data_IF_338829638653
#
_entry.id   IF_338829638653
#
_cell.length_a   1.000
_cell.length_b   1.000
_cell.length_c   1.000
_cell.angle_alpha   90.00
_cell.angle_beta   90.00
_cell.angle_gamma   90.00
#
_symmetry.space_group_name_H-M   'P 1'
#
loop_
_entity.id
_entity.type
_entity.pdbx_description
1 polymer ?
#
# COMPACT_ATOMS: atom_id res chain seq x y z
N UNK A 1 -4.63 4.78 -23.04
CA UNK A 1 -4.83 3.56 -22.82
C UNK A 1 -2.98 2.76 -23.37
N UNK A 2 -2.36 1.99 -22.70
CA UNK A 2 -1.20 1.22 -23.67
C UNK A 2 -1.68 0.48 -24.78
N UNK A 3 -0.56 0.45 -25.90
CA UNK A 3 -1.51 -0.25 -27.03
C UNK A 3 -1.55 -1.87 -26.48
N UNK A 4 -2.19 -2.75 -27.25
CA UNK A 4 -1.95 -3.91 -26.74
C UNK A 4 -1.02 -4.95 -27.33
N UNK A 5 -0.45 -5.49 -26.18
CA UNK A 5 0.64 -6.44 -26.17
C UNK A 5 1.10 -6.90 -27.71
N UNK A 6 0.18 -7.06 -28.07
CA UNK A 6 0.21 -7.81 -30.02
C UNK A 6 0.62 -6.57 -30.67
N UNK A 7 0.88 -5.06 -30.53
CA UNK A 7 0.84 -4.09 -30.96
C UNK A 7 2.36 -4.03 -31.66
N UNK A 8 3.55 -4.74 -31.06
CA UNK A 8 4.82 -4.42 -31.23
C UNK A 8 4.92 -3.11 -30.19
N UNK A 9 6.02 -2.47 -30.71
CA UNK A 9 7.14 -1.34 -29.70
C UNK A 9 6.28 -0.60 -29.22
N UNK A 10 6.18 -0.06 -27.99
CA UNK A 10 5.12 0.77 -27.50
C UNK A 10 6.19 1.83 -26.94
N UNK A 11 5.45 3.21 -27.42
CA UNK A 11 6.00 4.18 -26.49
C UNK A 11 5.96 4.84 -25.80
N UNK A 12 6.90 5.14 -24.60
CA UNK A 12 6.45 5.29 -22.91
C UNK A 12 6.21 7.11 -23.59
N UNK A 13 5.36 7.47 -22.62
CA UNK A 13 4.64 8.88 -22.30
C UNK A 13 4.45 8.97 -20.87
N UNK A 14 5.26 10.58 -20.24
CA UNK A 14 6.46 11.08 -20.64
C UNK A 14 7.83 9.88 -20.56
N UNK A 15 8.54 10.16 -22.07
CA UNK A 15 9.74 9.31 -22.04
C UNK A 15 10.18 9.93 -20.64
N UNK A 16 11.56 9.41 -20.03
CA UNK A 16 12.30 9.39 -18.91
C UNK A 16 13.58 8.51 -18.89
N UNK A 17 14.40 8.91 -18.17
CA UNK A 17 15.64 7.65 -18.06
C UNK A 17 16.36 7.70 -19.71
N UNK A 18 16.35 8.00 -20.56
CA UNK A 18 16.42 7.76 -21.96
C UNK A 18 15.32 6.71 -22.80
N UNK A 19 14.43 6.27 -21.78
CA UNK A 19 13.72 5.51 -22.66
C UNK A 19 12.66 5.97 -23.33
N UNK A 20 12.52 6.29 -24.61
CA UNK A 20 11.54 6.45 -25.50
C UNK A 20 10.38 5.29 -26.06
N UNK A 21 11.13 4.14 -25.85
CA UNK A 21 10.29 3.21 -26.52
C UNK A 21 10.56 1.63 -25.89
N UNK A 22 9.93 0.44 -25.75
CA UNK A 22 9.32 -0.27 -25.33
C UNK A 22 9.61 -1.49 -25.51
N UNK A 23 10.16 -2.69 -25.79
CA UNK A 23 9.36 -3.68 -26.82
C UNK A 23 8.03 -4.52 -26.02
N UNK A 24 8.11 -4.63 -25.00
CA UNK A 24 6.81 -5.33 -24.31
C UNK A 24 6.82 -4.65 -23.02
N UNK A 25 5.53 -4.24 -22.34
CA UNK A 25 5.43 -3.72 -20.94
C UNK A 25 4.61 -4.62 -20.25
N UNK A 26 4.99 -5.98 -19.41
CA UNK A 26 3.93 -7.27 -18.98
C UNK A 26 4.94 -7.79 -17.74
N UNK A 27 3.85 -8.12 -17.10
CA UNK A 27 4.25 -8.99 -15.42
C UNK A 27 5.21 -10.36 -16.24
N UNK A 28 4.29 -10.75 -17.37
CA UNK A 28 4.95 -12.27 -17.84
C UNK A 28 5.88 -11.42 -18.86
N UNK A 29 6.75 -12.96 -19.16
CA UNK A 29 7.80 -12.57 -19.84
C UNK A 29 7.36 -14.15 -20.88
N UNK A 30 6.96 -13.46 -22.13
CA UNK A 30 6.53 -14.28 -23.37
C UNK A 30 7.37 -14.39 -24.29
N UNK A 31 8.57 -13.91 -24.26
CA UNK A 31 9.61 -13.98 -25.26
C UNK A 31 10.84 -14.25 -24.39
N UNK A 32 10.94 -15.35 -23.82
CA UNK A 32 12.09 -16.05 -23.21
C UNK A 32 13.84 -15.88 -23.82
N UNK A 33 13.37 -16.05 -25.06
CA UNK A 33 14.61 -15.88 -26.08
C UNK A 33 15.09 -14.89 -26.61
N UNK A 34 14.45 -13.65 -25.84
CA UNK A 34 14.99 -12.56 -26.06
C UNK A 34 15.21 -11.84 -25.03
N UNK A 35 15.50 -12.29 -23.78
CA UNK A 35 15.88 -11.73 -22.18
C UNK A 35 17.16 -11.38 -22.27
N UNK A 36 18.37 -10.66 -23.48
CA UNK A 36 19.42 -9.84 -23.42
C UNK A 36 18.98 -8.67 -23.92
N UNK A 37 17.82 -8.31 -24.37
CA UNK A 37 17.27 -7.19 -24.75
C UNK A 37 17.03 -5.76 -23.65
N UNK A 38 17.15 -5.28 -23.45
CA UNK A 38 16.74 -4.04 -22.44
C UNK A 38 15.26 -3.25 -22.69
N UNK A 39 14.11 -4.66 -23.16
CA UNK A 39 12.80 -3.74 -23.72
C UNK A 39 12.04 -4.53 -23.10
N UNK A 40 12.08 -4.99 -21.75
CA UNK A 40 10.95 -5.76 -21.24
C UNK A 40 10.80 -5.03 -19.76
N UNK A 41 9.64 -4.17 -19.94
CA UNK A 41 9.40 -3.21 -18.73
C UNK A 41 8.34 -4.07 -17.56
N UNK A 42 8.07 -4.00 -16.38
CA UNK A 42 7.30 -3.90 -15.67
C UNK A 42 6.33 -2.87 -15.75
N UNK A 43 5.43 -3.47 -15.91
CA UNK A 43 4.11 -2.29 -16.24
C UNK A 43 3.91 -2.16 -14.05
N UNK A 44 3.89 -1.16 -14.21
CA UNK A 44 3.19 -0.34 -12.42
C UNK A 44 2.73 0.64 -12.09
N UNK A 45 1.46 0.42 -11.97
CA UNK A 45 0.46 1.14 -11.37
C UNK A 45 1.22 2.43 -10.60
N UNK A 46 1.75 3.81 -10.75
CA UNK A 46 1.73 4.50 -9.47
C UNK A 46 1.40 4.65 -8.17
N UNK A 47 0.13 4.27 -8.06
CA UNK A 47 -0.47 3.56 -6.65
C UNK A 47 0.19 2.73 -6.04
N UNK A 48 0.23 1.82 -6.74
CA UNK A 48 1.25 0.27 -6.41
C UNK A 48 2.48 0.58 -6.04
N UNK A 49 3.27 1.09 -6.50
CA UNK A 49 4.46 1.58 -7.21
C UNK A 49 4.90 2.71 -5.24
N UNK A 50 3.69 3.41 -5.23
CA UNK A 50 3.72 4.21 -3.93
C UNK A 50 3.85 3.41 -2.69
N UNK A 51 3.00 2.28 -2.44
CA UNK A 51 2.39 1.05 -1.82
C UNK A 51 3.83 0.66 -1.10
N UNK A 52 4.74 -0.17 -2.54
CA UNK A 52 5.68 -0.85 -2.40
C UNK A 52 6.58 0.05 -1.88
N UNK A 53 6.83 1.44 -2.43
CA UNK A 53 8.26 2.11 -1.82
C UNK A 53 8.23 2.71 -0.02
N UNK A 54 6.71 2.55 0.57
CA UNK A 54 6.10 3.10 1.60
C UNK A 54 6.57 1.48 2.85
N UNK A 55 6.66 -0.36 2.13
CA UNK A 55 6.76 -1.12 2.63
C UNK A 55 8.17 -1.55 2.56
N UNK A 56 8.78 -1.32 1.38
CA UNK A 56 10.38 -1.24 1.01
C UNK A 56 10.80 -0.46 2.00
N UNK A 57 11.44 0.82 2.04
CA UNK A 57 11.55 1.61 3.25
C UNK A 57 11.27 1.37 4.64
N UNK A 58 10.19 0.95 5.18
CA UNK A 58 10.00 -0.09 6.40
C UNK A 58 10.74 -1.03 6.32
N UNK A 59 10.78 -2.08 5.19
CA UNK A 59 11.40 -3.12 5.62
C UNK A 59 13.13 -3.67 5.17
N UNK A 60 13.10 -2.40 4.73
CA UNK A 60 14.94 -2.19 4.27
C UNK A 60 15.69 -1.08 4.41
N UNK A 61 15.57 -0.69 5.70
CA UNK A 61 16.32 0.49 6.24
C UNK A 61 15.94 1.95 5.77
N UNK A 62 14.49 2.21 5.31
CA UNK A 62 14.42 3.58 5.02
C UNK A 62 14.89 3.64 3.54
N UNK A 63 14.71 2.34 2.04
CA UNK A 63 14.86 2.93 0.95
C UNK A 63 14.19 2.32 0.00
N UNK A 64 14.07 2.29 -0.90
CA UNK A 64 13.03 1.56 -2.09
C UNK A 64 13.81 0.61 -3.04
N UNK A 65 13.65 -0.40 -2.80
CA UNK A 65 14.61 -1.85 -2.88
C UNK A 65 14.21 -1.69 -4.52
N UNK A 66 14.40 -1.20 -5.63
CA UNK A 66 14.03 -1.55 -6.54
C UNK A 66 14.55 -2.11 -7.55
N UNK A 67 16.39 -2.97 -7.15
CA UNK A 67 17.00 -3.96 -7.26
C UNK A 67 16.53 -4.87 -7.20
N UNK A 68 15.90 -5.01 -5.84
CA UNK A 68 15.28 -6.91 -5.23
C UNK A 68 13.43 -7.00 -6.23
N UNK A 69 12.71 -5.58 -6.05
CA UNK A 69 11.49 -6.17 -7.05
C UNK A 69 11.88 -6.03 -8.40
N UNK A 70 12.87 -5.55 -9.57
CA UNK A 70 13.49 -6.26 -10.65
C UNK A 70 13.85 -7.44 -10.71
N UNK A 71 14.95 -7.99 -9.89
CA UNK A 71 15.33 -9.00 -9.69
C UNK A 71 14.33 -10.28 -9.31
N UNK A 72 13.63 -9.87 -8.23
CA UNK A 72 12.10 -11.07 -7.71
C UNK A 72 11.24 -11.16 -9.55
N UNK A 73 10.80 -10.18 -9.97
CA UNK A 73 9.65 -9.77 -10.89
C UNK A 73 10.72 -11.06 -12.34
N UNK A 74 12.31 -10.73 -12.65
CA UNK A 74 12.71 -11.00 -13.75
C UNK A 74 12.94 -13.12 -13.32
N UNK A 75 12.64 -13.50 -12.42
CA UNK A 75 12.87 -14.70 -11.79
C UNK A 75 11.81 -15.66 -12.12
N UNK A 76 10.35 -14.87 -11.65
CA UNK A 76 8.97 -15.93 -11.55
C UNK A 76 8.24 -15.03 -12.40
N UNK A 77 8.66 -14.45 -13.55
CA UNK A 77 7.65 -13.65 -14.87
C UNK A 77 7.45 -14.59 -16.12
N UNK A 78 7.98 -15.99 -16.00
CA UNK A 78 7.63 -17.01 -16.60
C UNK A 78 6.00 -16.84 -16.47
N UNK A 79 5.64 -17.58 -17.78
CA UNK A 79 3.85 -18.15 -17.96
C UNK A 79 3.83 -19.38 -17.13
N UNK A 80 4.81 -20.08 -16.51
CA UNK A 80 4.84 -21.70 -15.69
C UNK A 80 4.47 -21.24 -14.42
N UNK A 81 5.59 -20.37 -13.53
CA UNK A 81 5.44 -19.81 -12.44
C UNK A 81 4.76 -18.90 -12.19
N UNK A 82 4.40 -17.94 -12.98
CA UNK A 82 3.73 -16.28 -12.31
C UNK A 82 2.25 -17.15 -11.77
N UNK A 83 1.55 -18.14 -11.70
CA UNK A 83 0.39 -18.60 -10.90
C UNK A 83 0.25 -18.92 -9.60
N UNK A 84 1.70 -19.06 -8.94
CA UNK A 84 1.33 -19.28 -7.39
C UNK A 84 1.86 -17.97 -6.68
N UNK A 85 1.43 -16.69 -7.53
CA UNK A 85 1.14 -15.25 -6.64
C UNK A 85 -0.04 -15.22 -5.96
N UNK A 86 -0.51 -15.17 -4.86
CA UNK A 86 -1.25 -15.38 -4.39
C UNK A 86 -2.53 -14.05 -4.34
N UNK A 87 -2.51 -14.33 -5.72
CA UNK A 87 -3.86 -12.72 -6.04
C UNK A 87 -4.93 -12.41 -5.26
N UNK A 88 -5.70 -11.41 -4.93
CA UNK A 88 -6.99 -11.48 -4.46
C UNK A 88 -8.07 -11.63 -5.17
N UNK A 89 -8.84 -12.64 -5.29
CA UNK A 89 -9.89 -13.47 -6.07
C UNK A 89 -10.78 -12.56 -6.80
N UNK A 90 -11.26 -11.55 -6.45
CA UNK A 90 -11.70 -10.17 -7.36
C UNK A 90 -10.93 -9.74 -8.28
N UNK A 91 -9.55 -9.69 -8.21
CA UNK A 91 -8.46 -9.70 -9.44
C UNK A 91 -8.78 -11.05 -10.12
N UNK A 92 -8.51 -11.75 -9.80
CA UNK A 92 -8.38 -13.57 -10.77
C UNK A 92 -9.82 -13.49 -11.56
N UNK A 93 -10.62 -13.23 -11.31
CA UNK A 93 -11.67 -13.19 -11.45
C UNK A 93 -12.12 -11.63 -12.62
N UNK A 94 -11.57 -10.88 -12.53
CA UNK A 94 -11.64 -9.90 -13.47
C UNK A 94 -10.43 -9.71 -14.40
N UNK A 95 -9.55 -10.46 -14.05
CA UNK A 95 -8.05 -10.64 -15.06
C UNK A 95 -8.67 -11.63 -15.99
N UNK A 96 -9.26 -11.49 -17.03
CA UNK A 96 -9.41 -12.67 -18.31
C UNK A 96 -8.97 -11.57 -19.49
N UNK A 97 -8.94 -12.15 -20.82
CA UNK A 97 -8.37 -11.19 -22.45
C UNK A 97 -8.92 -9.94 -21.80
N UNK A 98 -9.65 -9.62 -21.63
CA UNK A 98 -9.91 -8.16 -21.12
C UNK A 98 -10.83 -8.09 -19.73
N UNK A 99 -10.29 -7.11 -18.29
CA UNK A 99 -10.80 -6.48 -17.35
C UNK A 99 -12.07 -6.54 -17.72
N UNK A 100 -12.79 -6.90 -16.55
CA UNK A 100 -14.25 -7.54 -16.51
C UNK A 100 -14.70 -6.35 -15.37
N UNK A 101 -15.39 -5.44 -15.91
CA UNK A 101 -16.29 -4.87 -14.86
C UNK A 101 -16.93 -5.87 -13.88
N UNK A 102 -16.61 -5.57 -12.74
CA UNK A 102 -17.50 -5.69 -11.78
C UNK A 102 -17.97 -5.10 -10.53
N UNK A 103 -19.33 -4.28 -10.77
CA UNK A 103 -19.63 -3.90 -9.98
C UNK A 103 -19.37 -3.76 -8.40
N UNK A 104 -19.10 -4.96 -8.08
CA UNK A 104 -18.71 -5.51 -6.46
C UNK A 104 -17.49 -5.12 -6.11
N UNK A 105 -16.75 -5.45 -7.03
CA UNK A 105 -15.27 -5.29 -7.41
C UNK A 105 -14.41 -4.13 -7.82
N UNK A 106 -15.61 -3.16 -7.83
CA UNK A 106 -15.37 -1.54 -8.70
C UNK A 106 -14.65 -0.80 -7.09
N UNK A 107 -14.07 -1.21 -6.08
CA UNK A 107 -12.92 -0.71 -5.17
C UNK A 107 -11.79 -1.20 -5.69
N UNK A 108 -11.54 -2.25 -6.76
CA UNK A 108 -9.70 -2.41 -7.06
C UNK A 108 -9.27 -1.47 -8.23
N UNK A 109 -10.73 -0.53 -8.80
CA UNK A 109 -9.84 1.20 -9.58
C UNK A 109 -10.18 1.73 -8.67
N UNK A 110 -10.36 2.13 -7.52
CA UNK A 110 -10.95 3.01 -6.29
C UNK A 110 -9.13 3.66 -5.97
N UNK A 111 -9.15 4.87 -5.96
CA UNK A 111 -7.44 5.43 -5.42
C UNK A 111 -7.15 5.22 -4.03
N UNK A 112 -6.40 4.25 -3.85
CA UNK A 112 -6.14 3.70 -2.23
C UNK A 112 -4.89 4.28 -1.41
N UNK A 113 -4.31 6.06 -2.43
CA UNK A 113 -3.72 7.22 -1.72
C UNK A 113 -4.42 8.19 -1.47
N UNK A 114 -5.15 8.67 -2.69
CA UNK A 114 -6.28 9.47 -2.18
C UNK A 114 -7.81 9.46 -2.24
N UNK A 115 -8.22 9.16 -0.51
CA UNK A 115 -9.66 8.82 -0.38
C UNK A 115 -10.26 9.86 0.33
N UNK A 116 -11.54 10.43 -0.91
CA UNK A 116 -12.36 11.79 -0.35
C UNK A 116 -13.13 11.12 1.05
N UNK A 117 -12.99 12.05 1.69
CA UNK A 117 -13.53 12.03 3.30
C UNK A 117 -13.10 10.89 4.15
N UNK A 118 -11.49 10.45 3.93
CA UNK A 118 -11.10 9.77 4.75
C UNK A 118 -10.53 10.42 5.99
N UNK A 119 -10.09 11.71 5.78
CA UNK A 119 -9.60 12.03 7.50
C UNK A 119 -10.55 12.44 8.16
N UNK A 120 -11.81 13.11 7.66
CA UNK A 120 -12.83 13.62 8.44
C UNK A 120 -13.79 12.84 8.94
N UNK A 121 -13.59 11.25 8.00
CA UNK A 121 -14.20 9.93 8.56
C UNK A 121 -13.60 9.59 10.40
N UNK A 122 -11.92 9.51 10.21
CA UNK A 122 -11.33 9.02 11.05
C UNK A 122 -11.03 10.00 12.03
N UNK A 123 -11.06 11.46 11.75
CA UNK A 123 -10.97 12.66 12.92
C UNK A 123 -12.44 12.36 13.66
N UNK A 124 -13.52 12.41 12.85
CA UNK A 124 -14.71 11.80 13.88
C UNK A 124 -14.46 10.94 14.78
N UNK A 125 -13.43 9.94 14.97
CA UNK A 125 -13.08 9.44 16.24
C UNK A 125 -11.90 9.77 17.25
N UNK A 126 -11.51 10.92 16.54
CA UNK A 126 -10.51 12.16 17.96
C UNK A 126 -11.69 12.38 18.88
N UNK A 127 -11.33 12.41 20.16
CA UNK A 127 -11.93 12.26 21.27
C UNK A 127 -12.10 14.09 21.32
N UNK A 128 -13.27 14.41 22.24
CA UNK A 128 -12.99 15.96 22.64
C UNK A 128 -12.82 15.52 24.29
N UNK A 129 -12.49 16.14 24.76
CA UNK A 129 -11.57 16.43 25.87
C UNK A 129 -12.97 16.52 26.64
N UNK A 130 -12.70 15.18 27.41
CA UNK A 130 -13.78 14.83 28.22
C UNK A 130 -14.83 13.19 27.83
N UNK A 131 -14.96 12.47 26.98
CA UNK A 131 -15.44 11.35 26.74
C UNK A 131 -14.51 9.97 27.02
N UNK A 132 -14.23 10.02 28.55
CA UNK A 132 -13.69 8.56 28.33
C UNK A 132 -14.30 7.88 29.46
N UNK A 133 -15.92 8.19 28.90
CA UNK A 133 -16.52 7.38 29.54
C UNK A 133 -16.75 6.21 28.29
N UNK A 134 -16.52 4.64 28.62
CA UNK A 134 -16.39 3.91 27.81
C UNK A 134 -18.37 3.63 28.31
N UNK A 135 -18.82 4.30 27.41
CA UNK A 135 -20.46 3.86 27.23
C UNK A 135 -20.24 2.53 26.18
N UNK A 136 -19.81 1.47 26.98
CA UNK A 136 -20.30 0.15 26.17
C UNK A 136 -21.52 0.04 25.42
N UNK A 137 -21.88 0.05 24.50
CA UNK A 137 -23.21 -0.31 24.06
C UNK A 137 -24.34 0.17 24.48
N UNK A 138 -25.26 0.86 23.78
CA UNK A 138 -26.61 0.75 23.94
C UNK A 138 -27.03 -0.97 24.27
N UNK A 139 -27.61 -0.42 25.70
CA UNK A 139 -28.17 -1.45 26.59
C UNK A 139 -28.88 -2.74 26.08
N UNK A 140 -29.21 -2.58 24.87
CA UNK A 140 -30.63 -2.86 24.42
C UNK A 140 -30.75 -4.20 22.85
N UNK A 141 -29.30 -4.22 22.76
CA UNK A 141 -28.92 -5.32 20.97
C UNK A 141 -28.13 -6.11 21.65
N UNK A 142 -27.17 -6.02 22.45
CA UNK A 142 -26.30 -7.23 22.59
C UNK A 142 -26.45 -7.97 24.05
N UNK A 143 -27.45 -7.46 24.75
CA UNK A 143 -27.91 -8.54 25.81
C UNK A 143 -28.67 -10.29 25.74
N UNK A 144 -29.18 -10.08 24.16
CA UNK A 144 -29.94 -11.31 23.62
C UNK A 144 -28.79 -12.45 23.26
N UNK A 145 -27.54 -11.95 22.53
CA UNK A 145 -26.92 -13.11 22.36
C UNK A 145 -25.61 -13.63 22.95
N UNK A 146 -25.45 -12.51 24.48
CA UNK A 146 -24.37 -13.48 24.98
C UNK A 146 -24.79 -13.70 26.78
N UNK A 147 -25.84 -14.70 26.63
CA UNK A 147 -25.91 -15.32 28.27
C UNK A 147 -24.93 -15.53 29.19
N UNK A 148 -25.43 -14.92 30.30
CA UNK A 148 -23.83 -15.38 31.29
C UNK A 148 -23.50 -17.11 31.32
N UNK A 149 -22.49 -17.20 30.31
CA UNK A 149 -21.86 -18.48 30.33
C UNK A 149 -21.11 -18.95 31.84
N UNK A 150 -21.77 -19.81 32.11
CA UNK A 150 -21.26 -20.03 33.67
C UNK A 150 -19.94 -21.16 34.02
N UNK A 151 -19.06 -21.00 32.94
CA UNK A 151 -18.19 -21.57 32.69
C UNK A 151 -16.69 -20.60 32.29
N UNK A 152 -17.34 -19.40 32.18
CA UNK A 152 -16.10 -18.27 31.82
C UNK A 152 -15.11 -18.00 33.55
N UNK A 153 -14.07 -18.68 33.23
CA UNK A 153 -13.04 -18.72 34.38
C UNK A 153 -12.36 -17.75 34.81
N UNK A 154 -12.00 -16.93 33.46
CA UNK A 154 -11.09 -15.65 33.26
C UNK A 154 -11.93 -14.68 33.55
N UNK A 155 -13.33 -14.50 33.82
CA UNK A 155 -13.91 -13.16 34.50
C UNK A 155 -13.68 -12.85 36.08
N UNK A 156 -12.95 -14.51 36.52
CA UNK A 156 -12.25 -14.21 37.71
C UNK A 156 -11.23 -13.82 37.80
N UNK A 157 -10.26 -13.56 37.03
CA UNK A 157 -8.47 -12.97 36.94
C UNK A 157 -9.26 -11.38 37.38
N UNK A 158 -7.87 -10.97 38.38
CA UNK A 158 -7.95 -9.48 38.18
C UNK A 158 -7.86 -9.18 36.61
N UNK A 159 -8.06 -7.41 36.79
CA UNK A 159 -8.26 -7.03 35.65
C UNK A 159 -6.12 -6.93 34.98
N UNK A 160 -5.15 -6.83 36.16
CA UNK A 160 -3.94 -6.97 35.70
C UNK A 160 -3.38 -8.10 35.16
N UNK A 161 -3.76 -9.18 35.30
CA UNK A 161 -3.47 -10.88 34.38
C UNK A 161 -4.41 -10.76 33.68
N UNK A 162 -5.28 -10.16 33.10
CA UNK A 162 -6.14 -9.94 31.69
C UNK A 162 -5.32 -9.30 31.07
N UNK A 163 -4.99 -8.20 31.38
CA UNK A 163 -3.92 -6.91 30.50
C UNK A 163 -2.63 -8.12 30.15
N UNK A 164 -2.05 -8.46 31.24
CA UNK A 164 -0.61 -9.51 31.31
C UNK A 164 -0.87 -10.62 30.21
N UNK A 165 -2.28 -11.41 29.86
CA UNK A 165 -2.42 -12.33 29.21
C UNK A 165 -2.29 -11.80 27.90
N UNK A 166 -3.25 -10.73 27.89
CA UNK A 166 -3.23 -10.09 26.42
C UNK A 166 -1.94 -9.73 25.88
N UNK A 167 -1.00 -8.84 26.96
CA UNK A 167 0.48 -8.56 26.43
C UNK A 167 1.12 -9.45 25.38
N UNK A 168 0.82 -11.32 25.54
CA UNK A 168 1.49 -12.03 25.10
C UNK A 168 0.53 -12.48 23.49
N UNK A 169 -0.42 -11.60 23.06
CA UNK A 169 -1.24 -12.06 22.09
C UNK A 169 -0.81 -11.09 20.98
N UNK A 170 -0.94 -11.68 19.75
CA UNK A 170 -1.34 -10.81 18.72
C UNK A 170 -2.79 -10.37 18.12
N UNK A 171 -2.44 -9.50 17.58
CA UNK A 171 -4.05 -8.70 17.70
C UNK A 171 -4.99 -9.85 17.11
N UNK A 172 -4.84 -10.45 16.21
CA UNK A 172 -6.00 -11.50 15.69
C UNK A 172 -6.48 -12.31 17.15
N UNK A 173 -5.62 -13.02 17.88
CA UNK A 173 -6.10 -13.59 18.96
C UNK A 173 -6.26 -13.14 20.14
N UNK A 174 -6.47 -11.34 20.50
CA UNK A 174 -7.26 -10.98 20.92
C UNK A 174 -8.37 -10.73 20.36
N UNK A 175 -8.64 -10.51 19.90
CA UNK A 175 -9.51 -10.33 18.93
C UNK A 175 -10.81 -11.59 18.96
N UNK A 176 -10.29 -12.49 18.73
CA UNK A 176 -10.70 -14.56 19.03
C UNK A 176 -10.76 -14.18 20.45
N UNK A 177 -9.94 -14.04 21.62
CA UNK A 177 -10.43 -14.13 22.61
C UNK A 177 -11.61 -12.79 23.48
N UNK A 178 -11.61 -11.92 23.03
CA UNK A 178 -13.05 -10.98 23.04
C UNK A 178 -13.99 -11.70 22.96
N UNK A 179 -14.24 -12.70 21.78
CA UNK A 179 -15.44 -13.44 21.32
C UNK A 179 -15.55 -15.21 21.95
N UNK A 180 -14.27 -15.24 22.39
CA UNK A 180 -14.51 -16.25 23.67
C UNK A 180 -14.71 -15.95 24.88
N UNK A 181 -14.60 -14.98 25.45
CA UNK A 181 -14.83 -14.24 26.50
C UNK A 181 -14.74 -13.04 26.94
N UNK A 182 -16.25 -13.05 27.67
CA UNK A 182 -16.41 -11.53 28.53
C UNK A 182 -15.67 -10.66 29.02
N UNK A 183 -14.97 -11.07 29.72
CA UNK A 183 -13.63 -10.87 30.66
C UNK A 183 -12.79 -9.89 29.87
N UNK A 184 -12.53 -9.75 28.71
CA UNK A 184 -11.89 -8.79 27.59
C UNK A 184 -12.33 -7.97 26.79
N UNK A 185 -13.80 -7.35 26.99
CA UNK A 185 -15.19 -6.91 26.37
C UNK A 185 -13.99 -5.37 26.56
N UNK A 186 -13.36 -5.02 27.37
CA UNK A 186 -12.92 -3.86 28.34
C UNK A 186 -12.12 -4.16 28.18
N UNK A 187 -11.30 -3.15 27.07
CA UNK A 187 -9.96 -3.03 26.84
C UNK A 187 -9.30 -1.57 26.97
N UNK A 188 -8.42 -1.59 27.50
CA UNK A 188 -7.77 0.28 27.09
C UNK A 188 -7.64 0.37 25.91
N UNK A 189 -7.50 1.62 25.20
CA UNK A 189 -7.11 2.15 24.59
C UNK A 189 -6.21 2.10 24.18
N UNK A 190 -4.75 1.78 24.57
CA UNK A 190 -3.50 1.09 23.92
C UNK A 190 -3.36 0.20 22.99
N UNK A 191 -4.02 -1.03 23.47
CA UNK A 191 -5.03 -2.81 23.54
C UNK A 191 -5.45 -2.34 22.09
N UNK A 192 -5.96 -1.15 22.04
CA UNK A 192 -7.03 -0.49 20.68
C UNK A 192 -6.08 -0.58 19.24
N UNK A 193 -5.33 0.50 20.00
CA UNK A 193 -4.16 1.06 18.90
C UNK A 193 -3.45 -0.32 18.72
N UNK A 194 -2.56 -1.33 19.72
CA UNK A 194 -1.89 -2.26 18.99
C UNK A 194 -2.71 -3.52 18.03
N UNK A 195 -4.40 -3.50 18.10
CA UNK A 195 -4.84 -4.18 17.47
C UNK A 195 -5.39 -3.60 15.93
N UNK A 196 -5.44 -2.22 16.06
CA UNK A 196 -5.47 -1.26 14.65
C UNK A 196 -4.05 -1.44 13.94
N UNK A 197 -2.87 -1.64 14.51
CA UNK A 197 -1.49 -1.61 13.74
C UNK A 197 -1.80 -3.02 13.67
N UNK A 198 -2.09 -4.02 14.06
CA UNK A 198 -1.73 -4.95 13.56
C UNK A 198 -2.68 -6.10 12.57
N UNK A 199 -4.18 -5.19 12.61
CA UNK A 199 -5.20 -6.01 12.04
C UNK A 199 -5.47 -5.02 10.56
N UNK A 200 -5.12 -3.66 10.45
CA UNK A 200 -4.67 -2.52 9.59
C UNK A 200 -3.63 -2.26 9.32
N UNK A 201 -2.30 -2.88 9.18
CA UNK A 201 -1.67 -1.75 9.07
C UNK A 201 -1.51 -1.43 7.84
N UNK A 202 -1.98 -1.70 6.81
CA UNK A 202 -2.17 -0.89 5.78
C UNK A 202 -2.49 0.96 6.45
N UNK A 203 -3.46 1.04 7.31
CA UNK A 203 -3.93 2.26 7.62
C UNK A 203 -2.89 3.16 8.05
N UNK A 204 -2.14 4.34 7.22
CA UNK A 204 -1.19 4.78 7.68
C UNK A 204 -1.42 6.08 8.36
N UNK A 205 -2.89 6.09 8.26
CA UNK A 205 -3.47 7.67 9.34
C UNK A 205 -3.20 6.81 10.30
N UNK A 206 -2.98 5.86 11.33
CA UNK A 206 -2.60 5.46 12.50
C UNK A 206 -0.97 5.16 13.17
N UNK A 207 0.05 5.55 11.66
CA UNK A 207 1.09 5.54 11.96
C UNK A 207 1.78 6.89 12.74
N UNK A 208 3.20 6.53 13.58
CA UNK A 208 3.77 7.76 14.25
C UNK A 208 4.66 8.05 12.82
N UNK A 209 5.14 9.52 12.83
CA UNK A 209 5.17 10.31 11.90
C UNK A 209 6.89 9.90 11.79
N UNK A 210 7.39 9.77 12.85
CA UNK A 210 8.66 9.30 12.92
C UNK A 210 8.82 7.72 12.04
N UNK A 211 8.27 6.73 11.86
CA UNK A 211 8.45 5.22 11.67
C UNK A 211 8.90 5.13 10.44
N UNK A 212 8.12 5.40 9.68
CA UNK A 212 8.25 5.96 7.80
C UNK A 212 8.30 7.33 7.44
N UNK A 213 9.36 8.00 7.24
CA UNK A 213 9.66 9.24 5.85
C UNK A 213 9.29 8.74 4.50
N UNK A 214 7.47 9.17 4.26
CA UNK A 214 7.38 8.48 3.31
C UNK A 214 6.20 10.01 2.31
N UNK A 215 6.76 10.47 1.36
CA UNK A 215 6.42 11.21 0.90
C UNK A 215 5.65 10.63 -0.73
N UNK A 216 4.64 10.52 -1.12
CA UNK A 216 3.97 10.13 -2.16
C UNK A 216 4.65 10.95 -3.72
N UNK A 217 4.53 9.68 -4.98
CA UNK A 217 4.67 10.76 -5.86
C UNK A 217 3.65 11.56 -6.49
N UNK A 218 4.24 12.70 -7.15
CA UNK A 218 3.48 13.83 -7.90
C UNK A 218 2.36 12.67 -9.11
N UNK A 219 3.47 11.15 -9.46
CA UNK A 219 2.17 10.85 -10.35
C UNK A 219 0.86 10.29 -10.07
N UNK A 220 0.96 9.75 -8.44
CA UNK A 220 -0.21 9.12 -7.57
C UNK A 220 -1.50 10.34 -7.48
N UNK A 221 -1.04 11.13 -8.07
CA UNK A 221 -2.04 12.23 -7.93
C UNK A 221 -2.88 12.74 -9.58
N UNK A 222 -2.02 12.79 -10.69
CA UNK A 222 -2.04 12.91 -11.97
C UNK A 222 -2.93 11.62 -12.44
N UNK A 223 -3.75 12.21 -13.91
CA UNK A 223 -4.15 11.69 -14.58
C UNK A 223 -3.56 11.78 -16.14
N UNK A 224 -3.28 10.34 -17.28
CA UNK A 224 -2.34 11.00 -18.06
C UNK A 224 -2.98 11.98 -19.35
N UNK A 225 -3.76 12.72 -18.96
CA UNK A 225 -4.37 13.85 -19.96
C UNK A 225 -3.60 15.06 -18.81
N UNK A 226 -3.46 15.17 -17.79
CA UNK A 226 -3.05 16.74 -17.06
C UNK A 226 -1.28 16.61 -17.16
N UNK A 227 -0.59 14.93 -17.20
CA UNK A 227 0.76 15.02 -17.62
C UNK A 227 0.79 15.31 -19.22
N UNK A 228 -0.28 14.75 -20.42
CA UNK A 228 -0.20 15.19 -21.25
C UNK A 228 0.10 16.99 -21.88
N UNK A 229 -0.61 17.62 -20.89
CA UNK A 229 -0.91 18.70 -21.02
C UNK A 229 0.00 19.83 -20.70
N UNK A 230 0.68 19.38 -19.20
CA UNK A 230 2.01 19.85 -19.03
C UNK A 230 2.68 19.76 -19.51
N UNK A 231 3.12 19.06 -20.06
CA UNK A 231 4.34 18.12 -20.92
C UNK A 231 4.44 18.70 -22.54
N UNK A 232 3.28 19.39 -22.80
CA UNK A 232 3.51 19.79 -24.27
C UNK A 232 3.25 20.94 -23.62
N UNK A 233 2.96 21.66 -22.51
CA UNK A 233 3.43 23.61 -22.28
C UNK A 233 4.83 23.61 -21.75
N UNK A 234 5.33 22.12 -21.49
CA UNK A 234 7.40 22.67 -21.66
C UNK A 234 7.69 22.17 -22.59
N UNK A 235 7.06 21.64 -23.68
CA UNK A 235 7.94 21.41 -25.16
C UNK A 235 7.77 23.15 -25.37
N UNK A 236 6.10 23.44 -25.94
CA UNK A 236 6.05 25.05 -26.34
C UNK A 236 6.96 25.89 -25.61
N UNK A 237 7.08 26.20 -23.96
CA UNK A 237 7.97 27.14 -23.61
C UNK A 237 9.76 26.84 -24.41
N UNK A 238 9.83 25.59 -23.90
CA UNK A 238 11.39 25.13 -24.52
C UNK A 238 11.89 25.46 -25.64
N UNK A 239 10.75 25.06 -27.07
CA UNK A 239 10.72 26.12 -27.89
C UNK A 239 10.62 27.48 -28.06
N UNK A 240 9.94 27.80 -27.37
CA UNK A 240 10.48 29.60 -27.13
C UNK A 240 11.85 29.65 -26.87
N UNK A 241 11.94 29.15 -25.96
CA UNK A 241 12.90 29.78 -25.14
C UNK A 241 14.60 29.35 -26.19
N UNK A 242 14.44 28.61 -26.67
CA UNK A 242 15.73 28.07 -27.53
C UNK A 242 15.94 28.57 -28.88
N UNK A 243 14.72 29.51 -29.36
CA UNK A 243 14.50 30.75 -30.42
C UNK A 243 15.00 32.08 -29.85
N UNK A 244 14.73 32.45 -28.57
CA UNK A 244 14.97 33.63 -28.47
C UNK A 244 16.36 33.84 -27.61
N UNK A 245 17.32 32.92 -26.93
CA UNK A 245 18.24 32.47 -26.64
C UNK A 245 19.07 31.56 -26.91
N UNK A 246 19.75 31.94 -27.99
CA UNK A 246 21.03 31.17 -28.57
C UNK A 246 22.21 30.61 -27.80
N UNK A 247 22.58 30.95 -26.37
CA UNK A 247 23.34 31.14 -25.27
C UNK A 247 23.08 30.92 -23.72
N UNK A 248 21.55 30.15 -24.00
CA UNK A 248 20.71 30.12 -22.74
C UNK A 248 21.44 28.47 -21.98
N UNK A 249 22.19 28.72 -20.70
CA UNK A 249 22.53 27.49 -20.35
C UNK A 249 21.18 26.54 -20.28
N UNK A 250 21.54 25.62 -20.74
CA UNK A 250 20.48 24.49 -20.86
C UNK A 250 18.86 25.02 -20.86
N UNK A 251 17.92 25.48 -21.80
CA UNK A 251 16.15 25.94 -21.91
C UNK A 251 15.55 24.94 -21.18
N UNK A 252 16.06 23.53 -20.80
CA UNK A 252 15.18 22.60 -19.95
C UNK A 252 15.15 22.96 -18.51
N UNK A 253 16.52 23.73 -17.67
CA UNK A 253 16.27 24.05 -16.59
C UNK A 253 15.68 25.10 -16.19
N UNK A 254 15.55 25.96 -16.98
CA UNK A 254 14.58 27.24 -16.89
C UNK A 254 13.26 27.03 -17.26
N UNK A 255 12.46 26.05 -18.20
CA UNK A 255 11.63 25.54 -18.21
C UNK A 255 11.20 24.87 -16.82
N UNK A 256 12.10 24.18 -16.38
CA UNK A 256 11.48 22.98 -15.35
C UNK A 256 11.84 24.07 -14.07
N UNK A 257 12.18 25.04 -13.79
CA UNK A 257 12.40 26.08 -13.51
C UNK A 257 10.75 26.95 -13.12
N UNK A 258 10.47 27.25 -14.00
CA UNK A 258 9.14 27.87 -14.51
C UNK A 258 8.26 27.46 -14.38
N UNK A 259 7.96 26.26 -14.63
CA UNK A 259 6.88 24.99 -14.46
C UNK A 259 7.65 23.85 -13.77
N UNK A 260 7.72 24.01 -12.69
CA UNK A 260 7.68 23.30 -11.79
C UNK A 260 6.52 22.49 -11.43
N UNK A 261 6.88 20.90 -10.91
CA UNK A 261 5.75 20.02 -10.82
C UNK A 261 5.00 20.26 -9.56
N UNK A 262 3.87 21.08 -9.39
CA UNK A 262 3.19 20.74 -8.51
C UNK A 262 3.55 19.59 -7.25
N UNK A 263 4.12 20.71 -6.01
CA UNK A 263 4.70 19.21 -4.87
C UNK A 263 3.17 18.98 -4.53
N UNK A 264 3.38 17.11 -4.62
CA UNK A 264 1.92 16.59 -4.14
C UNK A 264 1.90 17.14 -2.71
N UNK A 265 1.38 17.94 -2.26
CA UNK A 265 0.91 18.25 -0.22
C UNK A 265 0.10 17.18 -0.27
N UNK A 266 0.17 16.18 0.23
CA UNK A 266 -1.11 15.32 0.84
C UNK A 266 -0.77 15.43 2.26
N UNK A 267 -1.21 16.49 3.48
CA UNK A 267 -1.90 16.04 4.46
C UNK A 267 -2.28 14.77 4.64
N UNK A 268 -1.45 14.22 4.85
CA UNK A 268 -1.88 12.50 5.32
C UNK A 268 -2.87 12.01 6.79
N UNK A 269 -3.26 13.45 7.09
CA UNK A 269 -4.12 13.47 8.77
C UNK A 269 -3.64 12.68 9.65
N UNK A 270 -2.75 12.04 9.94
CA UNK A 270 -2.22 11.58 10.65
C UNK A 270 -2.83 11.68 12.23
N UNK A 271 -3.36 10.42 12.72
CA UNK A 271 -3.91 10.60 14.07
C UNK A 271 -2.99 10.53 15.14
N UNK A 272 -3.17 11.07 16.31
CA UNK A 272 -2.54 11.99 17.52
C UNK A 272 -2.88 10.05 18.11
N UNK A 273 -1.71 9.00 18.44
CA UNK A 273 -2.18 8.09 19.33
C UNK A 273 -2.40 8.55 20.91
N UNK A 274 -2.66 9.69 21.29
CA UNK A 274 -2.89 9.72 22.76
C UNK A 274 -4.39 10.21 23.07
N UNK A 275 -4.92 10.75 21.46
CA UNK A 275 -6.05 11.83 21.72
C UNK A 275 -7.36 11.42 20.70
N UNK A 276 -6.69 9.53 20.17
CA UNK A 276 -7.56 8.94 19.19
C UNK A 276 -8.25 7.47 19.76
N UNK A 277 -9.68 7.55 19.91
CA UNK A 277 -9.78 6.44 20.06
C UNK A 277 -10.32 5.65 19.22
N UNK A 278 -8.99 4.43 19.26
CA UNK A 278 -8.39 3.54 18.48
C UNK A 278 -10.29 2.73 18.56
N UNK A 279 -10.67 2.57 19.47
CA UNK A 279 -11.98 1.39 19.24
C UNK A 279 -12.79 2.08 18.64
N UNK A 280 -13.18 3.30 18.54
CA UNK A 280 -13.88 3.63 17.51
C UNK A 280 -13.38 3.89 16.08
N UNK A 281 -11.99 4.42 16.03
CA UNK A 281 -11.44 3.97 14.98
C UNK A 281 -11.42 2.03 14.03
N UNK A 282 -11.32 1.71 14.52
CA UNK A 282 -11.04 -0.12 14.29
C UNK A 282 -12.79 -0.09 14.04
N UNK A 283 -13.53 -0.13 15.03
CA UNK A 283 -15.18 -0.13 14.49
C UNK A 283 -15.89 0.32 13.59
N UNK A 284 -15.55 1.88 13.22
CA UNK A 284 -15.89 2.36 12.09
C UNK A 284 -15.59 1.92 10.26
N UNK A 285 -13.88 1.64 10.58
CA UNK A 285 -13.40 1.43 9.57
C UNK A 285 -14.13 -0.42 9.28
N UNK A 286 -14.47 -1.14 10.27
CA UNK A 286 -15.20 -2.49 9.46
C UNK A 286 -16.71 -2.52 9.54
N UNK A 287 -17.44 -1.20 10.03
CA UNK A 287 -18.92 -1.17 10.38
C UNK A 287 -18.79 -0.54 8.88
N UNK A 288 -17.91 0.34 8.12
CA UNK A 288 -18.29 1.13 6.88
C UNK A 288 -17.32 0.40 5.80
N UNK A 289 -16.71 -0.80 5.71
CA UNK A 289 -15.93 -1.36 5.02
C UNK A 289 -16.29 -1.39 3.40
N UNK A 290 -17.83 -1.86 3.26
CA UNK A 290 -17.55 -1.92 1.80
C UNK A 290 -17.89 -0.16 1.04
N UNK A 291 -18.26 0.82 1.83
CA UNK A 291 -18.12 1.76 1.86
C UNK A 291 -16.82 2.81 1.17
N UNK A 292 -16.16 2.14 1.67
CA UNK A 292 -14.70 2.47 1.86
C UNK A 292 -13.81 2.15 0.62
N UNK A 293 -14.23 2.32 -0.57
CA UNK A 293 -13.46 1.58 -1.57
C UNK A 293 -12.17 1.80 -2.39
N UNK A 294 -11.15 3.07 -1.95
CA UNK A 294 -10.30 3.27 -1.55
C UNK A 294 -9.24 2.91 -0.49
N UNK A 295 -9.78 2.72 0.09
CA UNK A 295 -9.19 1.83 1.99
C UNK A 295 -8.78 0.25 1.42
N UNK A 296 -9.90 -0.12 0.95
CA UNK A 296 -10.20 -1.60 -0.10
C UNK A 296 -9.61 -1.68 -0.60
N UNK A 297 -8.93 -1.04 -1.58
CA UNK A 297 -7.64 -0.94 -2.60
C UNK A 297 -6.52 -1.24 -2.29
N UNK A 298 -6.26 -0.15 -0.89
CA UNK A 298 -5.40 -0.11 -0.52
C UNK A 298 -4.61 -1.20 0.29
N UNK A 299 -5.74 -1.99 1.08
CA UNK A 299 -5.69 -3.13 2.15
C UNK A 299 -5.11 -4.28 1.18
N UNK A 300 -5.62 -4.32 0.01
CA UNK A 300 -5.53 -5.34 -0.61
C UNK A 300 -4.04 -5.07 -1.74
N UNK A 301 -3.51 -4.08 -1.95
CA UNK A 301 -2.45 -3.43 -2.66
C UNK A 301 -1.14 -3.72 -1.71
N UNK A 302 -1.70 -3.42 -0.33
CA UNK A 302 -0.79 -3.81 0.91
C UNK A 302 -0.09 -5.21 0.97
N UNK A 303 -1.18 -6.10 0.79
CA UNK A 303 -1.60 -7.39 0.90
C UNK A 303 -0.35 -8.39 -0.24
N UNK A 304 -0.85 -7.61 -1.17
CA UNK A 304 0.67 -8.14 -2.65
C UNK A 304 1.86 -7.69 -2.16
N UNK A 305 2.06 -6.54 -2.05
CA UNK A 305 3.14 -5.79 -1.69
C UNK A 305 4.32 -6.81 -0.79
N UNK A 306 3.20 -7.19 0.49
CA UNK A 306 3.89 -8.25 1.77
C UNK A 306 4.46 -9.12 1.24
N UNK A 307 3.45 -9.78 0.01
CA UNK A 307 3.94 -11.05 -0.95
C UNK A 307 5.22 -11.04 -1.57
N UNK A 308 5.17 -9.76 -2.26
CA UNK A 308 6.72 -9.49 -2.93
C UNK A 308 8.16 -9.00 -2.08
N UNK A 309 7.79 -8.30 -0.76
CA UNK A 309 8.84 -8.14 -0.22
C UNK A 309 9.08 -9.70 0.38
N UNK A 310 8.55 -10.13 0.89
CA UNK A 310 8.75 -11.86 1.57
C UNK A 310 9.40 -12.67 0.40
N UNK A 311 9.01 -12.73 -0.76
CA UNK A 311 9.95 -13.18 -1.90
C UNK A 311 11.11 -12.18 -2.17
N UNK A 312 11.33 -11.28 -2.30
CA UNK A 312 12.62 -10.75 -2.12
C UNK A 312 13.30 -10.84 -1.27
N UNK A 313 12.77 -10.92 0.26
CA UNK A 313 13.73 -11.16 1.64
C UNK A 313 14.07 -12.79 0.82
N UNK A 314 13.69 -13.41 0.59
CA UNK A 314 13.87 -15.30 0.41
C UNK A 314 14.74 -15.19 -0.67
N UNK A 315 14.98 -14.43 -1.64
CA UNK A 315 16.26 -14.46 -2.64
C UNK A 315 17.56 -13.54 -1.96
N UNK A 316 17.21 -12.75 -1.47
CA UNK A 316 18.36 -12.18 -0.72
C UNK A 316 18.97 -13.45 0.79
N UNK A 317 18.55 -14.04 0.88
CA UNK A 317 18.75 -15.22 2.20
C UNK A 317 19.59 -16.19 1.29
N UNK A 318 19.14 -16.78 -0.02
CA UNK A 318 19.44 -18.41 -0.43
C UNK A 318 20.40 -17.52 -1.57
N UNK A 319 20.42 -15.96 -1.84
CA UNK A 319 22.11 -15.79 -2.54
C UNK A 319 23.42 -15.66 -1.29
N UNK A 320 23.03 -15.09 -0.78
CA UNK A 320 23.81 -14.89 0.63
C UNK A 320 24.45 -16.02 1.31
N UNK A 321 23.46 -17.53 1.16
CA UNK A 321 24.27 -18.83 1.92
C UNK A 321 25.08 -19.07 0.76
N UNK A 322 24.59 -19.25 -0.80
CA UNK A 322 25.52 -19.22 -1.67
C UNK A 322 26.84 -19.09 -1.60
N UNK A 323 26.83 -17.73 -1.71
CA UNK A 323 27.88 -16.97 -1.21
C UNK A 323 28.82 -17.52 -0.22
N UNK A 324 28.50 -17.67 0.69
CA UNK A 324 28.84 -18.22 2.40
C UNK A 324 29.88 -19.41 1.87
N UNK A 325 28.50 -20.65 1.33
CA UNK A 325 29.15 -21.84 0.80
C UNK A 325 30.55 -22.19 -0.45
N UNK A 326 30.28 -20.80 -1.57
CA UNK A 326 31.52 -20.72 -1.97
C UNK A 326 32.68 -20.39 -1.35
N UNK A 327 32.35 -19.18 -0.51
CA UNK A 327 33.81 -19.03 0.13
C UNK A 327 34.62 -20.09 0.97
N UNK A 328 33.36 -20.87 2.03
CA UNK A 328 33.99 -21.78 2.79
C UNK A 328 34.47 -23.29 1.79
N UNK A 329 34.58 -23.24 0.29
CA UNK A 329 34.85 -24.20 -0.58
C UNK A 329 36.02 -23.64 -1.37
N UNK A 330 36.44 -22.48 -1.01
CA UNK A 330 37.86 -21.85 -1.96
C UNK A 330 39.00 -21.38 -0.72
N UNK A 331 38.78 -22.30 1.16
CA UNK A 331 40.20 -22.26 1.79
C UNK A 331 40.36 -23.34 2.17
#
# INVERSE_FOLDING_TARGET
>A
GMESRDGGVQRVFPARGGVTELWEADTIDFHPERRDSTGLAMPFHPWCFDIFSRQSKLRFGNKVNIAGLINWRNAECRLDTNHDFPRHPDVARAQQQVWMHDPDAAYLVANPLHITGLTEFLLDAVQEEGDFDIKLADEESDAVLFGNNPTDRLSALPPELRLHIVSFLDSGSILSLRQASKAFMDLPNNVWYRIVRGQMPWLWEAWEEDEIKHSPSPWTFRTANEVKAVEELKCRYTAVLSDEYEYATTPGKVVDYLLPWPAAVVDQGLLSKNDTNWYRVFTKVRTHWPRVKGLRNRARIWTDVEEVIRRIRMRDSVESSNLNDKTARTR
#
